data_IF_499545566428
#
_entry.id   IF_499545566428
#
_cell.length_a   1.000
_cell.length_b   1.000
_cell.length_c   1.000
_cell.angle_alpha   90.00
_cell.angle_beta   90.00
_cell.angle_gamma   90.00
#
_symmetry.space_group_name_H-M   'P 1'
#
loop_
_entity.id
_entity.type
_entity.pdbx_description
1 polymer ?
#
# COMPACT_ATOMS: atom_id res chain seq x y z
N UNK A 1 -10.12 6.80 14.38
CA UNK A 1 -10.92 6.01 15.01
C UNK A 1 -10.61 6.49 16.49
N UNK A 2 -9.37 6.63 17.12
CA UNK A 2 -8.86 6.90 18.49
C UNK A 2 -9.49 8.18 19.34
N UNK A 3 -9.28 9.40 18.35
CA UNK A 3 -10.18 10.58 18.45
C UNK A 3 -11.59 10.27 19.10
N UNK A 4 -11.88 9.64 18.52
CA UNK A 4 -13.47 9.04 18.23
C UNK A 4 -14.46 8.18 19.66
N UNK A 5 -12.91 7.90 20.34
CA UNK A 5 -12.96 6.51 21.37
C UNK A 5 -12.97 5.25 21.33
N UNK A 6 -12.62 5.16 20.00
CA UNK A 6 -12.09 3.55 20.21
C UNK A 6 -10.76 3.74 20.62
N UNK A 7 -10.74 2.37 21.29
CA UNK A 7 -9.96 1.64 22.22
C UNK A 7 -9.51 0.21 21.53
N UNK A 8 -7.50 -0.14 21.58
CA UNK A 8 -7.39 -1.52 21.35
C UNK A 8 -7.79 -2.12 21.97
N UNK A 9 -8.31 -3.44 21.39
CA UNK A 9 -8.96 -4.88 21.65
C UNK A 9 -8.14 -5.68 22.09
N UNK A 10 -8.03 -6.38 22.95
CA UNK A 10 -6.77 -7.10 23.38
C UNK A 10 -7.89 -8.30 24.27
N UNK A 11 -7.13 -9.67 23.94
CA UNK A 11 -7.55 -10.82 24.91
C UNK A 11 -8.04 -10.58 26.30
N UNK A 12 -9.27 -10.62 26.79
CA UNK A 12 -9.92 -10.47 28.04
C UNK A 12 -9.92 -9.27 29.03
N UNK A 13 -10.49 -8.55 27.79
CA UNK A 13 -11.22 -7.19 27.95
C UNK A 13 -12.53 -7.16 27.86
N UNK A 14 -13.50 -6.79 28.74
CA UNK A 14 -14.65 -7.01 28.35
C UNK A 14 -15.50 -6.00 27.37
N UNK A 15 -16.30 -6.26 26.69
CA UNK A 15 -17.14 -5.43 25.96
C UNK A 15 -18.86 -5.39 26.21
N UNK A 16 -19.03 -4.33 26.23
CA UNK A 16 -20.11 -3.35 26.39
C UNK A 16 -20.78 -2.60 26.15
N UNK A 17 -22.26 -2.66 25.96
CA UNK A 17 -22.82 -1.95 24.76
C UNK A 17 -22.39 -0.23 24.55
N UNK A 18 -21.98 -0.21 23.38
CA UNK A 18 -21.77 1.34 23.34
C UNK A 18 -20.15 1.68 23.21
N UNK A 19 -19.72 0.15 23.63
CA UNK A 19 -18.10 0.24 23.36
C UNK A 19 -17.74 0.31 21.92
N UNK A 20 -16.45 0.86 22.10
CA UNK A 20 -16.01 1.11 20.24
C UNK A 20 -14.38 1.10 20.63
N UNK A 21 -14.03 -0.35 19.82
CA UNK A 21 -13.14 -1.25 20.10
C UNK A 21 -12.43 -1.26 18.66
N UNK A 22 -11.43 -1.45 18.59
CA UNK A 22 -10.51 -1.63 17.30
C UNK A 22 -9.52 -2.98 17.44
N UNK A 23 -9.09 -3.64 16.11
CA UNK A 23 -7.82 -4.81 16.37
C UNK A 23 -7.41 -4.56 15.32
N UNK A 24 -6.09 -3.81 15.34
CA UNK A 24 -5.07 -3.85 14.41
C UNK A 24 -4.29 -4.80 14.18
N UNK A 25 -4.78 -5.72 12.76
CA UNK A 25 -3.71 -6.51 12.11
C UNK A 25 -2.20 -6.30 11.40
N UNK A 26 -1.48 -5.59 11.97
CA UNK A 26 0.30 -5.33 12.21
C UNK A 26 0.03 -3.96 11.26
N UNK A 27 -0.48 -3.30 11.25
CA UNK A 27 -0.50 -1.67 10.34
C UNK A 27 -0.81 -1.88 9.22
N UNK A 28 -1.67 -3.23 8.56
CA UNK A 28 -2.01 -3.48 7.06
C UNK A 28 -3.37 -3.65 7.12
N UNK A 29 -4.36 -4.19 8.16
CA UNK A 29 -5.83 -4.12 7.90
C UNK A 29 -5.98 -3.88 9.41
N UNK A 30 -7.45 -3.23 9.23
CA UNK A 30 -8.04 -2.93 11.24
C UNK A 30 -9.42 -3.55 11.00
N UNK A 31 -9.73 -4.45 11.75
CA UNK A 31 -11.42 -4.50 12.84
C UNK A 31 -11.64 -3.42 13.20
N UNK A 32 -12.70 -2.96 13.13
CA UNK A 32 -13.55 -1.91 14.15
C UNK A 32 -14.76 -2.29 14.77
N UNK A 33 -15.10 -2.73 15.77
CA UNK A 33 -16.32 -2.53 16.43
C UNK A 33 -17.09 -1.76 16.71
N UNK A 34 -18.55 -1.64 17.16
CA UNK A 34 -18.96 -0.92 18.05
C UNK A 34 -20.22 -1.70 18.58
N UNK A 35 -19.78 -1.77 19.55
CA UNK A 35 -20.74 -2.84 20.51
C UNK A 35 -22.45 -3.09 20.88
N UNK A 36 -23.18 -3.54 20.25
CA UNK A 36 -24.66 -3.52 20.26
C UNK A 36 -25.15 -3.66 21.92
N UNK A 37 -26.60 -3.32 21.96
CA UNK A 37 -27.50 -3.60 23.32
C UNK A 37 -28.05 -5.50 23.01
N UNK A 38 -28.04 -5.70 22.12
CA UNK A 38 -28.27 -7.25 21.90
C UNK A 38 -26.81 -8.33 21.95
N UNK A 39 -26.79 -9.06 22.77
CA UNK A 39 -25.67 -10.18 22.63
C UNK A 39 -25.48 -10.85 21.06
N UNK A 40 -23.86 -10.76 20.99
CA UNK A 40 -23.60 -11.58 19.75
C UNK A 40 -24.06 -13.21 19.23
N UNK A 41 -24.81 -13.46 20.22
CA UNK A 41 -25.50 -14.79 20.14
C UNK A 41 -26.80 -13.99 18.92
N UNK A 42 -27.36 -13.04 18.94
CA UNK A 42 -28.20 -12.99 18.35
C UNK A 42 -27.41 -12.39 16.64
N UNK A 43 -26.12 -12.36 16.40
CA UNK A 43 -25.71 -11.96 15.44
C UNK A 43 -25.34 -10.41 15.17
N UNK A 44 -24.36 -10.21 14.20
CA UNK A 44 -23.88 -8.73 13.79
C UNK A 44 -24.33 -8.42 12.89
N UNK A 45 -23.92 -6.95 12.36
CA UNK A 45 -23.76 -6.56 11.29
C UNK A 45 -22.92 -6.47 10.66
N UNK A 46 -22.08 -6.70 9.55
CA UNK A 46 -20.61 -6.94 9.62
C UNK A 46 -20.54 -5.90 7.76
N UNK A 47 -19.66 -4.93 7.87
CA UNK A 47 -18.96 -4.85 6.63
C UNK A 47 -17.74 -4.73 6.20
N UNK A 48 -17.49 -5.41 5.12
CA UNK A 48 -15.88 -5.24 4.84
C UNK A 48 -15.70 -4.36 3.00
N UNK A 49 -14.71 -3.86 3.53
CA UNK A 49 -13.80 -3.32 2.05
C UNK A 49 -12.24 -3.64 2.40
N UNK A 50 -11.70 -3.54 0.92
CA UNK A 50 -10.15 -3.43 1.47
C UNK A 50 -9.59 -1.98 1.11
N UNK A 51 -8.24 -2.03 1.25
CA UNK A 51 -7.08 -0.59 1.54
C UNK A 51 -5.96 -0.56 0.82
N UNK A 52 -5.58 -2.27 0.29
CA UNK A 52 -4.35 -2.09 -0.58
C UNK A 52 -5.24 -1.84 -2.00
N UNK A 53 -4.31 -1.86 -2.79
CA UNK A 53 -4.13 -0.77 -4.15
C UNK A 53 -3.10 -1.49 -5.18
N UNK A 54 -3.63 -2.00 -6.16
CA UNK A 54 -2.29 -2.56 -7.59
C UNK A 54 -1.35 -1.34 -7.23
N UNK A 55 -0.26 -1.87 -7.44
CA UNK A 55 1.10 -1.33 -7.07
C UNK A 55 1.97 -1.90 -7.54
N UNK A 56 3.71 -1.44 -8.18
CA UNK A 56 4.68 -2.17 -8.02
C UNK A 56 5.53 -2.39 -6.70
N UNK A 57 5.77 -3.49 -6.32
CA UNK A 57 6.80 -3.98 -5.24
C UNK A 57 8.21 -4.21 -5.13
N UNK A 58 9.24 -3.63 -4.83
CA UNK A 58 10.70 -4.12 -5.41
C UNK A 58 10.92 -5.18 -5.17
N UNK A 59 11.83 -5.57 -5.89
CA UNK A 59 11.78 -6.87 -6.09
C UNK A 59 13.34 -7.29 -4.49
N UNK A 60 13.60 -7.60 -3.65
CA UNK A 60 14.95 -8.24 -2.56
C UNK A 60 16.09 -7.29 -2.92
N UNK A 61 16.32 -7.53 -4.37
CA UNK A 61 17.42 -6.97 -4.77
C UNK A 61 17.47 -5.82 -5.48
N UNK A 62 16.75 -4.94 -5.54
CA UNK A 62 16.18 -3.97 -6.89
C UNK A 62 17.10 -3.22 -7.54
N UNK A 63 18.41 -2.40 -7.00
CA UNK A 63 18.97 -1.74 -7.60
C UNK A 63 20.26 -2.30 -8.46
N UNK A 64 19.79 -2.23 -9.73
CA UNK A 64 21.24 -2.30 -10.68
C UNK A 64 21.51 -1.38 -11.62
N UNK A 65 22.34 -1.30 -12.65
CA UNK A 65 22.95 -0.71 -13.17
C UNK A 65 23.18 -1.31 -14.89
N UNK A 66 22.52 -0.83 -15.48
CA UNK A 66 22.75 -0.84 -16.77
C UNK A 66 22.46 0.01 -17.87
N UNK A 67 23.42 0.00 -18.93
CA UNK A 67 23.92 1.25 -19.89
C UNK A 67 24.11 2.59 -19.71
N UNK A 68 24.68 2.74 -17.95
CA UNK A 68 25.00 3.69 -17.80
C UNK A 68 23.55 4.43 -17.09
N UNK A 69 22.70 3.78 -16.45
CA UNK A 69 21.11 4.01 -15.64
C UNK A 69 21.07 3.19 -14.89
N UNK A 70 21.28 3.96 -13.78
CA UNK A 70 20.66 2.91 -12.28
C UNK A 70 18.67 2.98 -12.65
N UNK A 71 18.33 1.47 -11.91
CA UNK A 71 17.46 0.71 -11.59
C UNK A 71 17.05 0.59 -10.78
N UNK A 72 15.34 0.10 -10.78
CA UNK A 72 14.77 -0.21 -8.88
C UNK A 72 14.23 -1.58 -10.52
N UNK A 73 14.84 -3.24 -10.26
CA UNK A 73 13.56 -3.84 -10.32
C UNK A 73 12.41 -4.34 -9.53
N UNK A 74 11.71 -4.25 -10.37
CA UNK A 74 10.22 -3.98 -9.74
C UNK A 74 8.88 -5.59 -10.25
N UNK A 75 7.98 -6.07 -9.15
CA UNK A 75 7.31 -7.17 -9.60
C UNK A 75 5.80 -6.21 -9.02
N UNK A 76 5.10 -6.37 -10.05
CA UNK A 76 3.73 -6.15 -9.84
C UNK A 76 2.51 -6.62 -9.39
N UNK A 77 2.42 -5.51 -7.91
CA UNK A 77 0.88 -6.76 -7.39
C UNK A 77 -0.40 -6.15 -7.45
N UNK A 78 -1.29 -7.08 -7.72
CA UNK A 78 -2.52 -7.08 -8.42
C UNK A 78 -2.87 -7.34 -9.64
N UNK A 79 -3.61 -7.04 -9.90
CA UNK A 79 -4.07 -6.58 -11.49
C UNK A 79 -3.59 -5.44 -12.29
N UNK A 80 -2.51 -5.29 -13.20
CA UNK A 80 -2.71 -3.77 -14.03
C UNK A 80 -2.56 -3.67 -15.34
N UNK A 81 -2.82 -2.97 -15.85
CA UNK A 81 -2.81 -2.66 -17.46
C UNK A 81 -1.49 -2.15 -17.29
N UNK A 82 -0.21 -2.62 -17.57
CA UNK A 82 0.88 -2.11 -17.09
C UNK A 82 0.87 -1.56 -18.29
N UNK A 83 0.76 -0.93 -19.35
CA UNK A 83 0.87 0.06 -20.55
C UNK A 83 0.69 1.35 -19.59
N UNK A 84 -0.73 1.55 -18.96
CA UNK A 84 -0.48 2.54 -18.35
C UNK A 84 0.03 3.25 -17.05
N UNK A 85 1.82 2.59 -17.06
CA UNK A 85 2.42 2.72 -15.45
C UNK A 85 3.70 3.18 -16.35
N UNK A 86 4.20 3.43 -17.70
CA UNK A 86 5.05 3.86 -18.32
C UNK A 86 4.92 5.03 -18.78
N UNK A 87 5.97 6.05 -18.70
CA UNK A 87 5.89 7.53 -18.70
C UNK A 87 5.53 8.61 -18.02
N UNK A 88 4.44 7.97 -16.70
CA UNK A 88 3.72 8.51 -15.63
C UNK A 88 4.85 8.66 -14.35
N UNK A 89 4.52 10.14 -13.96
CA UNK A 89 5.34 10.31 -12.56
C UNK A 89 4.53 9.17 -11.40
N UNK A 90 5.98 8.60 -10.97
CA UNK A 90 6.10 7.77 -9.49
C UNK A 90 6.50 8.20 -8.75
N UNK A 91 6.20 7.80 -7.51
CA UNK A 91 6.87 7.80 -5.82
C UNK A 91 6.75 6.68 -5.30
N UNK A 92 8.24 6.55 -4.53
CA UNK A 92 8.29 5.73 -3.60
C UNK A 92 8.02 6.03 -2.33
N UNK A 93 7.30 4.41 -1.80
CA UNK A 93 6.65 4.64 -0.65
C UNK A 93 7.34 3.46 0.26
N UNK A 94 7.30 3.51 1.69
CA UNK A 94 7.26 2.34 2.35
C UNK A 94 8.37 2.49 3.43
N UNK A 95 8.70 0.76 4.09
CA UNK A 95 9.47 0.43 5.35
C UNK A 95 10.79 -0.40 5.32
N UNK A 96 11.81 0.26 5.64
CA UNK A 96 12.89 -0.67 6.64
C UNK A 96 13.06 -0.80 7.37
N UNK A 97 13.14 -2.58 7.57
CA UNK A 97 13.55 -2.82 9.17
C UNK A 97 15.36 -3.11 9.46
N UNK A 98 15.78 -2.25 10.03
CA UNK A 98 17.31 -2.21 9.79
C UNK A 98 17.51 -3.60 11.01
N UNK A 99 18.67 -3.66 11.05
CA UNK A 99 19.27 -5.14 11.66
C UNK A 99 19.72 -4.64 13.56
N UNK A 100 19.86 -3.40 13.38
CA UNK A 100 19.27 -2.70 15.33
C UNK A 100 17.83 -2.45 15.51
N UNK A 101 16.89 -3.42 14.74
CA UNK A 101 15.35 -2.94 15.08
C UNK A 101 15.30 -1.46 14.75
N UNK A 102 15.87 -0.76 14.00
CA UNK A 102 15.03 0.57 13.79
C UNK A 102 14.75 0.46 12.48
N UNK A 103 13.82 1.34 12.63
CA UNK A 103 12.42 1.23 11.31
C UNK A 103 13.02 3.09 10.51
N UNK A 104 12.80 2.56 9.35
CA UNK A 104 12.89 4.10 8.61
C UNK A 104 11.40 3.90 7.39
N UNK A 105 10.98 4.97 7.87
CA UNK A 105 10.28 4.89 6.37
C UNK A 105 10.89 5.44 5.19
N UNK A 106 10.57 5.66 4.49
CA UNK A 106 10.77 5.81 3.16
C UNK A 106 10.34 6.58 1.92
N UNK A 107 9.70 8.10 1.33
CA UNK A 107 8.88 8.98 1.02
C UNK A 107 10.02 9.73 -0.20
N UNK A 108 10.01 9.38 -1.96
CA UNK A 108 10.46 10.07 -2.68
C UNK A 108 9.39 10.27 -3.32
N UNK A 109 9.01 11.75 -4.06
CA UNK A 109 8.11 11.42 -5.41
C UNK A 109 6.69 12.86 -4.78
N UNK A 110 6.41 12.82 -3.69
CA UNK A 110 5.26 13.63 -3.00
C UNK A 110 5.37 15.07 -2.77
N UNK A 111 6.33 15.35 -2.49
CA UNK A 111 7.11 16.60 -2.02
C UNK A 111 7.88 17.15 -3.77
N UNK A 112 7.21 18.81 -3.36
CA UNK A 112 7.54 19.16 -4.96
C UNK A 112 8.71 19.65 -4.87
N UNK A 113 9.84 18.93 -4.27
CA UNK A 113 10.80 19.54 -3.76
C UNK A 113 11.50 18.29 -4.29
N UNK A 114 10.99 16.68 -4.24
CA UNK A 114 11.34 15.57 -4.48
C UNK A 114 11.45 15.47 -6.10
N UNK A 115 12.19 14.63 -6.47
CA UNK A 115 12.32 13.65 -7.57
C UNK A 115 11.36 12.68 -7.73
N UNK A 116 10.89 12.93 -9.01
CA UNK A 116 9.78 11.88 -9.05
C UNK A 116 10.47 10.77 -10.22
N UNK A 117 10.03 9.67 -9.63
CA UNK A 117 10.60 7.90 -10.80
C UNK A 117 9.78 8.10 -11.41
N UNK A 118 10.05 7.39 -12.65
CA UNK A 118 9.40 6.77 -13.60
C UNK A 118 9.81 6.00 -14.66
N UNK A 119 9.25 4.94 -15.31
CA UNK A 119 9.40 3.87 -16.47
C UNK A 119 9.54 4.32 -17.66
N UNK A 120 10.41 4.84 -18.83
CA UNK A 120 10.25 4.58 -19.93
C UNK A 120 9.52 3.97 -21.17
N UNK A 121 9.65 4.35 -21.87
CA UNK A 121 9.04 3.94 -23.20
C UNK A 121 9.67 4.00 -24.11
N UNK A 122 9.45 3.64 -25.68
CA UNK A 122 9.55 3.56 -26.81
C UNK A 122 8.73 4.77 -26.91
N UNK A 123 9.62 5.68 -27.90
CA UNK A 123 9.22 6.97 -28.79
C UNK A 123 8.47 6.11 -30.14
N UNK A 124 7.64 6.64 -30.27
CA UNK A 124 6.49 6.63 -31.83
C UNK A 124 7.74 5.83 -32.61
N UNK A 125 8.69 6.77 -33.03
CA UNK A 125 9.54 6.24 -34.51
C UNK A 125 10.33 4.88 -34.23
N UNK A 126 10.95 4.25 -32.96
CA UNK A 126 10.87 2.86 -32.69
C UNK A 126 9.88 2.05 -32.20
N UNK A 127 8.82 2.52 -31.95
CA UNK A 127 7.92 1.61 -31.24
C UNK A 127 7.09 0.58 -32.13
N UNK A 128 7.53 0.52 -33.78
CA UNK A 128 7.39 -0.27 -34.74
C UNK A 128 6.77 -1.49 -34.66
N UNK A 129 7.67 -2.38 -33.97
CA UNK A 129 6.91 -3.72 -33.53
C UNK A 129 6.26 -3.66 -31.97
N UNK A 130 6.51 -2.99 -31.22
CA UNK A 130 5.55 -2.80 -29.82
C UNK A 130 4.38 -2.20 -30.34
N UNK A 131 3.92 -1.59 -31.33
CA UNK A 131 2.86 -1.43 -31.40
C UNK A 131 1.98 -2.37 -32.93
N UNK A 132 2.76 -3.34 -32.62
CA UNK A 132 1.64 -4.53 -33.04
C UNK A 132 1.50 -5.70 -32.11
N UNK A 133 1.65 -5.43 -31.27
CA UNK A 133 1.41 -6.62 -30.20
C UNK A 133 0.08 -5.89 -29.31
N UNK A 134 -1.21 -7.09 -28.89
CA UNK A 134 -2.32 -6.89 -27.87
C UNK A 134 -1.90 -5.44 -26.72
N UNK A 135 -2.69 -4.79 -26.36
CA UNK A 135 -2.44 -3.88 -25.39
C UNK A 135 -1.43 -5.11 -23.86
N UNK A 136 -2.31 -6.27 -24.20
CA UNK A 136 -1.48 -6.99 -22.33
C UNK A 136 -0.26 -7.30 -22.90
N UNK A 137 0.09 -7.49 -24.20
CA UNK A 137 1.33 -7.45 -24.46
C UNK A 137 2.36 -6.48 -24.81
N UNK A 138 1.97 -5.19 -25.21
CA UNK A 138 2.79 -3.79 -25.38
C UNK A 138 4.15 -4.05 -24.89
N UNK A 139 3.43 -4.34 -23.15
CA UNK A 139 4.81 -3.72 -22.33
C UNK A 139 4.54 -5.70 -21.16
N UNK A 140 5.99 -5.79 -21.50
CA UNK A 140 5.98 -7.03 -20.90
C UNK A 140 6.38 -6.41 -18.87
N UNK A 141 6.17 -7.60 -17.99
CA UNK A 141 6.09 -7.24 -16.81
C UNK A 141 7.34 -6.89 -16.17
N UNK A 142 8.28 -7.42 -16.77
CA UNK A 142 9.98 -7.13 -16.82
C UNK A 142 10.51 -5.92 -17.10
N UNK A 143 9.93 -5.57 -17.95
CA UNK A 143 9.98 -4.05 -18.85
C UNK A 143 9.82 -3.11 -17.46
N UNK A 144 8.93 -3.42 -16.06
CA UNK A 144 8.52 -2.05 -15.26
C UNK A 144 9.94 -2.13 -14.60
N UNK A 145 10.91 -1.86 -15.08
CA UNK A 145 11.96 -1.43 -14.29
C UNK A 145 12.41 0.43 -14.00
N UNK A 146 12.11 0.88 -12.64
CA UNK A 146 12.07 2.14 -12.57
C UNK A 146 13.59 2.81 -12.62
N UNK A 147 13.63 4.27 -13.48
CA UNK A 147 14.84 5.11 -13.83
C UNK A 147 15.10 5.63 -12.30
N UNK A 148 16.08 5.49 -11.66
CA UNK A 148 16.70 6.39 -10.53
C UNK A 148 17.65 7.57 -10.87
N UNK A 149 18.57 7.69 -12.00
CA UNK A 149 19.19 8.44 -12.84
C UNK A 149 20.25 7.62 -13.16
N UNK A 150 21.50 9.13 -14.36
CA UNK A 150 22.07 8.74 -15.04
C UNK A 150 23.54 9.34 -14.97
N UNK A 151 23.49 10.30 -13.42
CA UNK A 151 24.77 10.78 -12.92
C UNK A 151 25.55 9.72 -12.26
N UNK A 152 27.07 9.14 -12.78
CA UNK A 152 27.72 8.83 -12.34
C UNK A 152 28.93 9.01 -11.23
N UNK A 153 28.94 8.25 -9.91
CA UNK A 153 30.15 9.28 -8.99
C UNK A 153 31.26 8.98 -9.57
N UNK A 154 32.36 10.25 -9.04
CA UNK A 154 32.98 10.66 -9.35
C UNK A 154 34.49 9.15 -9.09
N UNK A 155 35.18 8.46 -9.88
CA UNK A 155 36.08 7.74 -9.36
C UNK A 155 36.02 6.51 -10.75
N UNK A 156 36.95 5.09 -10.05
CA UNK A 156 37.24 4.50 -11.66
C UNK A 156 36.37 3.22 -11.01
N UNK A 157 35.96 2.50 -12.03
CA UNK A 157 35.07 1.46 -11.63
C UNK A 157 33.97 0.88 -12.92
N UNK A 158 32.83 0.18 -12.14
CA UNK A 158 31.75 -0.05 -12.57
C UNK A 158 30.57 0.07 -11.72
N UNK A 159 29.85 0.31 -12.39
CA UNK A 159 28.26 0.71 -11.73
C UNK A 159 28.18 2.08 -11.09
N UNK A 160 28.81 3.11 -11.29
CA UNK A 160 29.53 4.08 -10.50
C UNK A 160 27.56 5.42 -10.40
N UNK A 161 26.62 4.71 -11.46
CA UNK A 161 25.50 5.11 -11.24
C UNK A 161 24.84 5.19 -10.37
N UNK A 162 24.98 3.71 -10.16
CA UNK A 162 24.47 2.91 -9.29
C UNK A 162 24.46 3.43 -7.71
N UNK A 163 26.08 3.11 -7.43
CA UNK A 163 26.96 3.78 -6.20
C UNK A 163 26.57 4.95 -5.86
N UNK A 164 26.10 6.24 -6.92
CA UNK A 164 26.09 7.33 -6.65
C UNK A 164 24.00 7.40 -6.04
N UNK A 165 23.36 7.16 -6.78
CA UNK A 165 22.08 6.39 -6.13
C UNK A 165 22.29 6.06 -4.69
N UNK A 166 23.15 4.75 -4.16
CA UNK A 166 23.21 4.70 -2.96
C UNK A 166 23.88 5.50 -1.96
N UNK A 167 24.66 6.74 -2.50
CA UNK A 167 24.94 7.45 -1.71
C UNK A 167 23.79 8.41 -1.33
N UNK A 168 22.87 8.64 -2.20
CA UNK A 168 21.91 9.56 -1.79
C UNK A 168 20.75 9.04 -1.32
N UNK A 169 20.78 7.57 -1.27
CA UNK A 169 19.79 7.08 -0.07
C UNK A 169 20.40 7.14 0.92
N UNK A 170 21.98 7.09 0.71
CA UNK A 170 22.58 6.86 2.41
C UNK A 170 22.33 8.39 3.16
N UNK A 171 22.97 9.38 2.61
CA UNK A 171 22.61 10.70 2.63
C UNK A 171 21.37 11.09 3.87
N UNK A 172 20.23 10.88 2.57
CA UNK A 172 18.66 11.16 3.02
C UNK A 172 18.46 10.14 3.76
N UNK A 173 18.40 8.59 4.22
CA UNK A 173 17.84 7.80 5.17
C UNK A 173 18.95 6.98 5.92
N UNK A 174 20.26 6.88 5.52
CA UNK A 174 21.01 6.34 6.09
C UNK A 174 21.10 4.71 5.57
N UNK A 175 20.76 4.51 4.84
CA UNK A 175 20.33 3.08 4.33
C UNK A 175 21.82 2.83 3.58
N UNK A 176 21.97 1.66 3.64
CA UNK A 176 23.43 0.57 2.85
C UNK A 176 22.17 -0.45 2.04
N UNK A 177 22.86 -1.40 1.08
CA UNK A 177 22.66 -1.87 -0.40
C UNK A 177 21.44 -3.43 0.78
N UNK A 178 22.08 -3.65 1.40
CA UNK A 178 21.82 -5.01 2.41
C UNK A 178 20.33 -4.60 3.13
N UNK A 179 20.19 -3.62 3.89
CA UNK A 179 18.95 -2.87 3.98
C UNK A 179 17.86 -3.50 3.14
N UNK A 180 17.65 -3.45 1.43
CA UNK A 180 16.50 -3.92 1.14
C UNK A 180 16.06 -5.18 0.99
N UNK A 181 16.86 -6.33 1.95
CA UNK A 181 16.35 -7.85 2.15
C UNK A 181 15.15 -7.68 2.74
N UNK A 182 15.19 -6.74 3.50
CA UNK A 182 14.31 -6.04 4.95
C UNK A 182 13.01 -5.00 5.02
N UNK A 183 13.25 -4.48 3.46
CA UNK A 183 12.44 -3.37 3.22
C UNK A 183 11.01 -3.94 2.55
N UNK A 184 9.98 -3.59 2.88
CA UNK A 184 8.44 -3.25 2.14
C UNK A 184 8.61 -1.76 1.10
N UNK A 185 9.10 -2.05 -0.33
CA UNK A 185 9.09 -0.60 -0.70
C UNK A 185 8.05 -0.92 -2.22
N UNK A 186 7.25 0.07 -2.20
CA UNK A 186 6.63 0.12 -3.39
C UNK A 186 6.67 1.53 -4.32
N UNK A 187 6.38 0.97 -5.36
CA UNK A 187 6.00 2.59 -6.52
C UNK A 187 4.85 2.28 -7.09
N UNK A 188 4.61 3.66 -6.93
CA UNK A 188 2.77 3.75 -7.20
C UNK A 188 3.13 5.30 -7.85
N UNK A 189 1.75 6.23 -8.56
CA UNK A 189 1.52 6.65 -9.13
C UNK A 189 1.60 7.94 -8.56
N UNK A 190 2.43 8.65 -8.73
CA UNK A 190 2.74 9.98 -7.71
C UNK A 190 1.84 11.15 -8.26
N UNK A 191 1.37 11.79 -7.05
CA UNK A 191 0.66 12.93 -7.27
C UNK A 191 -0.68 13.08 -6.32
N UNK A 192 -1.35 14.18 -6.19
CA UNK A 192 -2.45 14.41 -5.26
C UNK A 192 -3.53 14.30 -5.59
N UNK A 193 -4.68 14.00 -4.71
CA UNK A 193 -5.98 14.10 -5.50
C UNK A 193 -6.34 15.08 -6.08
N UNK A 194 -7.29 15.55 -7.31
CA UNK A 194 -7.34 16.28 -7.97
C UNK A 194 -8.98 16.19 -8.03
N UNK A 195 -9.78 17.72 -8.43
CA UNK A 195 -11.07 17.64 -9.28
C UNK A 195 -10.40 17.34 -10.39
N UNK A 196 -11.59 16.87 -11.22
CA UNK A 196 -11.61 16.99 -13.20
C UNK A 196 -13.06 17.17 -12.98
N UNK A 197 -12.77 18.12 -14.20
CA UNK A 197 -14.16 18.51 -14.82
C UNK A 197 -14.12 20.19 -15.05
N UNK A 198 -14.74 20.68 -15.82
CA UNK A 198 -14.71 22.37 -15.48
C UNK A 198 -15.76 22.50 -14.68
N UNK A 199 -16.73 21.89 -13.97
CA UNK A 199 -17.63 21.78 -12.74
C UNK A 199 -17.38 21.27 -11.68
N UNK A 200 -15.73 20.53 -11.78
CA UNK A 200 -15.14 19.83 -10.79
C UNK A 200 -15.94 18.73 -9.95
N UNK A 201 -16.87 18.34 -10.82
CA UNK A 201 -17.84 16.87 -9.90
C UNK A 201 -17.08 16.14 -9.94
N UNK A 202 -15.82 15.32 -10.25
CA UNK A 202 -15.05 14.49 -9.96
C UNK A 202 -14.04 14.18 -9.43
N UNK A 203 -13.54 13.31 -8.41
CA UNK A 203 -12.49 13.74 -7.98
C UNK A 203 -11.08 12.20 -9.05
N UNK A 204 -9.54 12.82 -9.30
CA UNK A 204 -8.73 12.07 -9.38
C UNK A 204 -8.07 11.63 -8.68
N UNK A 205 -7.67 9.97 -8.16
CA UNK A 205 -6.37 9.82 -7.60
C UNK A 205 -6.22 8.84 -7.47
N UNK A 206 -5.26 7.89 -7.03
CA UNK A 206 -4.57 6.83 -7.13
C UNK A 206 -5.22 5.87 -5.58
N UNK A 207 -5.82 4.46 -5.96
CA UNK A 207 -6.54 3.84 -4.42
C UNK A 207 -8.06 3.97 -5.12
N UNK A 208 -8.62 4.60 -5.70
CA UNK A 208 -10.01 4.82 -5.35
C UNK A 208 -10.88 3.40 -5.25
N UNK A 209 -10.31 2.45 -5.95
CA UNK A 209 -10.83 0.94 -5.26
C UNK A 209 -9.72 0.44 -4.61
N UNK A 210 -9.85 0.20 -2.97
CA UNK A 210 -11.43 0.23 -3.03
C UNK A 210 -11.76 1.24 -1.48
N UNK A 211 -10.94 2.57 -1.31
CA UNK A 211 -10.91 3.31 -0.81
C UNK A 211 -12.31 4.09 -0.56
N UNK A 212 -13.70 3.93 -2.13
CA UNK A 212 -14.75 4.63 -1.95
C UNK A 212 -15.14 3.85 -1.30
N UNK A 213 -15.05 2.19 -0.80
CA UNK A 213 -16.41 1.42 -0.02
C UNK A 213 -15.81 1.57 1.33
N UNK A 214 -14.64 1.54 1.66
CA UNK A 214 -14.01 1.63 2.85
C UNK A 214 -14.11 3.09 3.39
N UNK A 215 -14.14 3.94 2.52
CA UNK A 215 -15.17 5.56 3.17
C UNK A 215 -16.42 5.52 3.91
N UNK A 216 -17.00 4.65 2.83
CA UNK A 216 -18.73 4.58 2.70
C UNK A 216 -19.03 3.46 3.94
N UNK A 217 -18.24 3.18 4.70
CA UNK A 217 -18.40 1.98 5.55
C UNK A 217 -17.46 2.22 7.00
N UNK A 218 -16.38 3.14 6.88
CA UNK A 218 -16.00 3.70 7.79
C UNK A 218 -16.61 4.75 8.36
N UNK A 219 -16.87 5.53 7.78
CA UNK A 219 -18.00 6.90 8.23
C UNK A 219 -18.74 6.55 9.58
N UNK A 220 -19.78 5.84 8.50
CA UNK A 220 -21.29 5.84 9.73
C UNK A 220 -20.68 4.99 10.86
N UNK A 221 -19.66 4.20 10.84
CA UNK A 221 -19.09 3.52 11.82
C UNK A 221 -18.75 4.25 13.12
N UNK A 222 -17.47 5.30 12.82
CA UNK A 222 -16.89 6.04 13.36
C UNK A 222 -18.23 7.41 14.54
N UNK A 223 -19.42 7.59 13.47
CA UNK A 223 -20.18 8.33 14.19
C UNK A 223 -21.19 7.70 14.98
N UNK A 224 -21.31 6.37 14.72
CA UNK A 224 -22.78 5.61 15.29
C UNK A 224 -22.34 5.64 16.92
N UNK A 225 -23.85 5.56 17.37
CA UNK A 225 -24.21 5.56 19.16
C UNK A 225 -24.04 4.19 18.86
N UNK A 226 -24.63 4.01 20.03
CA UNK A 226 -24.59 2.60 20.56
C UNK A 226 -26.08 1.71 19.54
N UNK A 227 -25.69 0.78 18.61
CA UNK A 227 -26.33 0.26 17.74
C UNK A 227 -27.43 -1.39 18.60
N UNK A 228 -28.11 -1.73 17.75
CA UNK A 228 -29.12 -2.66 18.45
C UNK A 228 -28.45 -4.07 18.38
N UNK A 229 -27.65 -4.41 17.13
CA UNK A 229 -26.48 -5.43 16.81
C UNK A 229 -25.40 -4.56 16.93
N UNK A 230 -24.21 -5.29 17.63
CA UNK A 230 -22.70 -5.24 17.20
C UNK A 230 -22.70 -5.02 15.69
N UNK A 231 -22.10 -3.68 15.52
CA UNK A 231 -21.63 -2.92 14.05
C UNK A 231 -20.34 -3.43 13.86
N UNK A 232 -19.43 -4.01 12.75
CA UNK A 232 -18.30 -4.53 12.43
C UNK A 232 -17.72 -3.78 11.22
N UNK A 233 -16.94 -3.33 11.24
CA UNK A 233 -16.43 -2.78 9.64
C UNK A 233 -14.78 -3.17 10.00
N UNK A 234 -14.49 -4.06 8.52
CA UNK A 234 -12.97 -4.78 8.35
C UNK A 234 -12.60 -3.97 6.89
N UNK A 235 -11.41 -3.41 7.25
CA UNK A 235 -10.61 -2.70 6.44
C UNK A 235 -9.56 -3.58 6.30
N UNK A 236 -9.73 -4.42 4.88
CA UNK A 236 -8.83 -5.76 4.96
C UNK A 236 -7.92 -5.44 4.12
N UNK A 237 -6.44 -6.30 4.17
CA UNK A 237 -5.45 -6.16 3.09
C UNK A 237 -5.19 -7.34 2.14
N UNK A 238 -4.59 -7.36 1.35
CA UNK A 238 -4.35 -8.29 0.12
C UNK A 238 -5.42 -8.87 -0.43
N UNK A 239 -6.76 -7.88 -0.96
CA UNK A 239 -7.38 -8.27 -1.82
C UNK A 239 -7.06 -8.56 -2.98
N UNK A 240 -6.48 -7.39 -3.65
CA UNK A 240 -5.70 -7.25 -5.13
C UNK A 240 -4.96 -8.78 -5.54
N UNK A 241 -4.50 -9.60 -4.49
CA UNK A 241 -3.76 -10.62 -4.71
C UNK A 241 -4.41 -12.11 -4.03
N UNK A 242 -5.64 -12.17 -3.74
CA UNK A 242 -6.51 -13.07 -3.54
C UNK A 242 -7.01 -13.22 -2.23
N UNK A 243 -6.52 -11.89 -1.66
CA UNK A 243 -6.97 -12.37 0.31
C UNK A 243 -5.87 -13.17 0.81
N UNK A 244 -4.65 -13.51 0.29
CA UNK A 244 -3.71 -14.64 1.31
C UNK A 244 -2.43 -13.64 1.96
N UNK A 245 -2.45 -14.52 2.79
CA UNK A 245 -1.21 -13.75 4.00
C UNK A 245 -1.75 -13.36 5.18
N UNK A 246 -0.52 -13.17 5.43
CA UNK A 246 -1.02 -13.06 7.22
C UNK A 246 -1.89 -11.87 7.57
N UNK A 247 -2.46 -11.00 7.05
CA UNK A 247 -3.44 -9.67 6.80
C UNK A 247 -4.24 -9.76 6.06
N UNK A 248 -4.21 -10.83 5.21
CA UNK A 248 -5.31 -10.93 4.04
C UNK A 248 -6.67 -11.33 5.33
N UNK A 249 -7.92 -11.29 4.37
CA UNK A 249 -9.10 -12.32 4.80
C UNK A 249 -9.67 -13.24 4.68
N UNK A 250 -8.46 -14.32 3.93
CA UNK A 250 -8.03 -15.40 4.27
C UNK A 250 -7.32 -16.13 5.54
N UNK A 251 -6.55 -15.02 5.85
CA UNK A 251 -5.82 -15.10 7.17
C UNK A 251 -6.87 -15.86 8.78
N UNK A 252 -6.74 -16.08 10.00
CA UNK A 252 -7.08 -16.01 10.73
C UNK A 252 -7.73 -15.22 11.29
N UNK A 253 -6.98 -13.33 10.75
CA UNK A 253 -6.59 -12.36 11.85
C UNK A 253 -8.72 -11.99 12.23
N UNK A 254 -9.12 -12.11 11.34
CA UNK A 254 -10.59 -11.89 11.72
C UNK A 254 -11.56 -12.57 12.28
N UNK A 255 -11.42 -14.33 12.21
CA UNK A 255 -11.85 -15.03 13.16
C UNK A 255 -11.53 -15.03 14.55
N UNK A 256 -9.99 -14.98 14.98
CA UNK A 256 -9.54 -14.42 15.45
C UNK A 256 -10.14 -13.02 16.93
N UNK A 257 -10.47 -12.25 15.70
CA UNK A 257 -10.88 -10.75 16.08
C UNK A 257 -12.64 -11.07 16.65
N UNK A 258 -12.97 -12.04 16.13
CA UNK A 258 -14.50 -11.95 16.43
C UNK A 258 -14.84 -13.23 17.50
N UNK A 259 -13.89 -14.39 17.77
CA UNK A 259 -13.58 -15.06 18.96
C UNK A 259 -13.54 -14.37 20.26
N UNK A 260 -12.35 -13.20 20.46
CA UNK A 260 -12.38 -12.27 21.25
C UNK A 260 -13.67 -11.85 21.74
N UNK A 261 -14.41 -11.52 20.54
CA UNK A 261 -15.61 -10.56 20.99
C UNK A 261 -16.71 -11.76 21.64
N UNK A 262 -16.78 -12.64 20.84
CA UNK A 262 -17.73 -14.07 21.79
C UNK A 262 -17.20 -13.98 22.98
N UNK A 263 -16.02 -14.19 23.30
CA UNK A 263 -15.49 -14.81 24.81
C UNK A 263 -15.32 -13.82 25.73
N UNK A 264 -15.54 -11.69 24.96
CA UNK A 264 -15.56 -11.03 26.16
C UNK A 264 -17.13 -11.10 26.51
N UNK A 265 -17.88 -11.67 25.89
CA UNK A 265 -19.65 -11.49 25.68
C UNK A 265 -20.03 -12.78 26.23
N UNK A 266 -19.49 -14.09 26.64
CA UNK A 266 -19.68 -15.00 27.22
C UNK A 266 -20.45 -15.98 26.29
N UNK A 267 -20.40 -15.91 25.39
CA UNK A 267 -21.39 -16.80 24.08
C UNK A 267 -20.09 -17.47 22.92
#
# INVERSE_FOLDING_TARGET
AEKLGFKPFVPGMAANPGDKIYYNCRGKAIALAVIGNESLAKGANICAAHVDSPRMDLKPNPLYEDSEIAYFKTHYYGGIKKYQWVTVPLALHGVIYRKDGSVVNVTVGEDENDPILMISDLLIHLSGDQMQKTAGKVIAGEQLNVILGTEPMEGEGSDLVKLNIMKWLNEKYGLIEEDFLSAELVIVPAGKCREVGFDRSLLSAYGHDDRVCAYAEIEPLLEMGTPTHTAVCILADKEETGSNGISGMQSQAFEYFMEMLCDAQGV
#
